data_IF_731790920119
#
_entry.id   IF_731790920119
#
_cell.length_a   1.000
_cell.length_b   1.000
_cell.length_c   1.000
_cell.angle_alpha   90.00
_cell.angle_beta   90.00
_cell.angle_gamma   90.00
#
_symmetry.space_group_name_H-M   'P 1'
#
loop_
_entity.id
_entity.type
_entity.pdbx_description
1 polymer ?
#
# COMPACT_ATOMS: atom_id res chain seq x y z
N UNK A 1 -0.21 -14.42 -1.67
CA UNK A 1 -1.37 -14.60 -1.39
C UNK A 1 -2.62 -13.91 -1.24
N UNK A 2 -2.55 -12.81 -1.34
CA UNK A 2 -3.88 -11.38 -1.00
C UNK A 2 -4.67 -11.56 -2.58
N UNK A 3 -3.89 -11.59 -3.91
CA UNK A 3 -4.17 -11.62 -4.55
C UNK A 3 -4.90 -13.48 -5.14
N UNK A 4 -4.83 -14.31 -4.16
CA UNK A 4 -5.27 -15.70 -4.52
C UNK A 4 -6.62 -15.46 -3.59
N UNK A 5 -6.63 -14.95 -2.10
CA UNK A 5 -8.07 -14.67 -1.44
C UNK A 5 -7.83 -13.33 -0.63
N UNK A 6 -9.02 -12.55 -2.10
CA UNK A 6 -9.10 -11.01 -1.91
C UNK A 6 -10.04 -10.91 -0.69
N UNK A 7 -10.90 -12.04 0.51
CA UNK A 7 -11.33 -11.78 1.25
C UNK A 7 -10.31 -11.37 2.51
N UNK A 8 -8.67 -12.09 2.06
CA UNK A 8 -8.35 -12.11 3.23
C UNK A 8 -7.28 -10.46 3.88
N UNK A 9 -7.53 -9.30 3.02
CA UNK A 9 -7.01 -8.21 3.65
C UNK A 9 -7.47 -7.17 5.01
N UNK A 10 -9.30 -7.91 4.23
CA UNK A 10 -9.98 -7.27 5.38
C UNK A 10 -10.26 -8.14 6.96
N UNK A 11 -9.89 -9.50 6.63
CA UNK A 11 -9.87 -10.16 7.74
C UNK A 11 -8.44 -9.90 9.03
N UNK A 12 -7.46 -9.70 8.45
CA UNK A 12 -6.08 -9.25 9.38
C UNK A 12 -6.06 -7.99 9.54
N UNK A 13 -6.05 -7.77 11.26
CA UNK A 13 -5.44 -6.95 11.68
C UNK A 13 -4.12 -7.13 12.41
N UNK A 14 -3.21 -5.96 11.99
CA UNK A 14 -1.87 -5.50 12.51
C UNK A 14 -1.64 -4.86 13.63
N UNK A 15 -2.79 -4.11 14.38
CA UNK A 15 -3.26 -3.34 15.59
C UNK A 15 -3.86 -4.22 16.25
N UNK A 16 -4.68 -5.11 15.59
CA UNK A 16 -5.08 -6.01 16.90
C UNK A 16 -5.06 -7.60 16.72
N UNK A 17 -3.40 -7.75 16.75
CA UNK A 17 -3.00 -9.27 15.64
C UNK A 17 -3.81 -10.58 16.73
N UNK A 18 -4.33 -11.26 16.05
CA UNK A 18 -4.40 -12.68 16.21
C UNK A 18 -2.73 -13.18 16.69
N UNK A 19 -3.26 -13.48 18.12
CA UNK A 19 -1.50 -13.98 18.77
C UNK A 19 -1.52 -15.40 18.62
N UNK A 20 -1.60 -15.80 17.44
CA UNK A 20 -1.12 -17.29 16.73
C UNK A 20 0.13 -17.67 16.34
N UNK A 21 0.06 -19.06 15.99
CA UNK A 21 1.97 -18.83 15.92
C UNK A 21 2.26 -18.67 14.98
N UNK A 22 1.30 -18.54 13.41
CA UNK A 22 1.78 -18.16 12.51
C UNK A 22 2.23 -16.17 12.31
N UNK A 23 1.30 -15.82 12.47
CA UNK A 23 1.48 -14.35 12.62
C UNK A 23 2.56 -13.88 13.71
N UNK A 24 3.03 -14.78 14.69
CA UNK A 24 3.97 -14.30 15.76
C UNK A 24 5.20 -14.74 14.62
N UNK A 25 4.96 -15.93 13.89
CA UNK A 25 6.55 -16.33 13.27
C UNK A 25 7.03 -15.14 11.95
N UNK A 26 5.50 -14.66 11.60
CA UNK A 26 6.03 -13.89 10.84
C UNK A 26 6.55 -12.37 10.98
N UNK A 27 5.93 -12.08 12.50
CA UNK A 27 6.73 -10.55 13.03
C UNK A 27 8.05 -11.11 13.33
N UNK A 28 8.20 -11.94 13.44
CA UNK A 28 9.63 -12.38 14.09
C UNK A 28 10.48 -12.36 12.71
N UNK A 29 10.03 -13.23 11.91
CA UNK A 29 10.83 -13.29 10.60
C UNK A 29 11.17 -11.92 10.40
N UNK A 30 10.07 -10.68 10.37
CA UNK A 30 10.51 -9.35 10.07
C UNK A 30 11.71 -9.27 10.93
N UNK A 31 10.90 -9.27 12.42
CA UNK A 31 12.68 -8.53 13.10
C UNK A 31 13.75 -8.89 12.96
N UNK A 32 13.89 -10.40 12.65
CA UNK A 32 15.08 -10.92 12.00
C UNK A 32 16.03 -10.41 10.88
N UNK A 33 15.15 -10.21 10.17
CA UNK A 33 15.53 -9.15 8.87
C UNK A 33 16.22 -7.67 9.39
N UNK A 34 15.43 -7.25 10.18
CA UNK A 34 15.84 -5.88 10.78
C UNK A 34 17.06 -5.52 11.82
N UNK A 35 17.36 -7.04 12.41
CA UNK A 35 18.30 -7.24 13.32
C UNK A 35 20.06 -6.86 12.85
N UNK A 36 20.94 -6.32 13.69
CA UNK A 36 22.52 -5.72 13.44
C UNK A 36 21.74 -4.51 12.99
N UNK A 37 21.01 -3.77 12.40
CA UNK A 37 20.79 -2.68 12.14
C UNK A 37 21.08 -1.54 12.81
N UNK A 38 21.59 -1.83 13.96
CA UNK A 38 21.55 -0.38 15.39
C UNK A 38 20.35 -0.08 16.07
N UNK A 39 18.93 -0.39 15.28
CA UNK A 39 17.48 0.01 15.49
C UNK A 39 17.33 -0.29 16.93
N UNK A 40 16.99 0.99 17.53
CA UNK A 40 16.09 0.24 18.77
C UNK A 40 14.96 -0.78 18.57
N UNK A 41 14.54 -1.39 19.73
CA UNK A 41 13.60 -2.61 19.25
C UNK A 41 12.20 -1.84 18.78
N UNK A 42 11.78 -0.66 19.65
CA UNK A 42 10.40 0.35 19.11
C UNK A 42 10.24 0.52 17.74
N UNK A 43 11.72 1.19 16.85
CA UNK A 43 11.85 1.40 15.70
C UNK A 43 11.18 0.16 14.58
N UNK A 44 11.89 -1.02 15.64
CA UNK A 44 11.60 -2.30 14.50
C UNK A 44 10.40 -3.41 14.59
N UNK A 45 9.97 -2.34 15.83
CA UNK A 45 8.46 -3.29 16.11
C UNK A 45 7.77 -2.42 15.38
N UNK A 46 7.76 -0.84 15.23
CA UNK A 46 6.93 -0.21 14.03
C UNK A 46 7.03 -0.44 12.63
N UNK A 47 8.10 -0.82 12.20
CA UNK A 47 8.53 -1.27 11.25
C UNK A 47 7.88 -2.65 10.46
N UNK A 48 7.89 -3.89 11.52
CA UNK A 48 7.25 -4.84 11.59
C UNK A 48 5.76 -4.58 11.52
N UNK A 49 5.08 -3.56 11.97
CA UNK A 49 3.62 -3.48 11.91
C UNK A 49 3.33 -2.81 10.46
N UNK A 50 4.06 -1.46 10.17
CA UNK A 50 4.31 -0.82 8.82
C UNK A 50 3.87 -1.36 7.75
N UNK A 51 5.05 -2.02 7.55
CA UNK A 51 5.10 -3.04 6.06
C UNK A 51 3.99 -4.10 6.24
N UNK A 52 3.60 -4.74 6.56
CA UNK A 52 2.28 -5.59 6.04
C UNK A 52 1.17 -4.75 5.79
N UNK A 53 0.84 -3.66 6.88
CA UNK A 53 -0.19 -2.78 6.47
C UNK A 53 -0.64 -2.06 5.37
N UNK A 54 1.37 -1.68 4.93
CA UNK A 54 1.40 -1.26 3.34
C UNK A 54 1.07 -1.64 2.29
N UNK A 55 1.06 -2.71 2.67
CA UNK A 55 1.08 -4.09 1.38
C UNK A 55 -0.33 -4.61 1.85
N UNK A 56 -1.34 -4.71 2.92
CA UNK A 56 -2.62 -4.88 3.24
C UNK A 56 -2.94 -3.90 2.28
N UNK A 57 -2.85 -2.52 2.55
CA UNK A 57 -3.52 -0.99 2.05
C UNK A 57 -3.99 -1.55 0.81
N UNK A 58 -2.72 -1.65 -0.40
CA UNK A 58 -2.92 -1.95 -1.70
C UNK A 58 -3.38 -3.16 -2.45
N UNK A 59 -3.69 -4.44 -0.97
CA UNK A 59 -4.17 -5.74 -1.33
C UNK A 59 -6.27 -5.12 -1.34
N UNK A 60 -6.21 -4.28 -0.50
CA UNK A 60 -7.88 -3.75 -0.20
C UNK A 60 -8.06 -3.45 -0.92
N UNK A 61 -7.53 -2.33 -1.99
CA UNK A 61 -7.83 -1.62 -2.98
C UNK A 61 -8.11 -2.80 -4.19
N UNK A 62 -7.76 -3.96 -4.41
CA UNK A 62 -7.42 -4.89 -5.63
C UNK A 62 -8.46 -5.63 -4.96
N UNK A 63 -9.28 -5.54 -3.84
CA UNK A 63 -10.38 -6.31 -3.27
C UNK A 63 -11.52 -6.15 -3.75
N UNK A 64 -11.65 -4.75 -3.34
CA UNK A 64 -12.60 -3.78 -3.83
C UNK A 64 -13.00 -3.65 -4.90
N UNK A 65 -12.22 -3.61 -5.97
CA UNK A 65 -12.45 -3.61 -7.15
C UNK A 65 -12.69 -4.47 -7.87
N UNK A 66 -12.07 -6.02 -7.04
CA UNK A 66 -13.15 -7.30 -7.73
C UNK A 66 -14.53 -7.51 -7.13
N UNK A 67 -15.02 -7.13 -5.89
CA UNK A 67 -16.00 -7.10 -5.62
C UNK A 67 -16.96 -5.99 -6.39
N UNK A 68 -16.37 -4.87 -7.10
CA UNK A 68 -16.91 -3.74 -7.48
C UNK A 68 -17.17 -4.49 -9.00
N UNK A 69 -16.49 -5.34 -10.10
CA UNK A 69 -16.61 -5.92 -10.92
C UNK A 69 -18.08 -7.03 -10.71
N UNK A 70 -17.44 -8.00 -9.50
CA UNK A 70 -18.51 -8.57 -9.53
C UNK A 70 -20.17 -8.63 -9.39
N UNK A 71 -20.21 -6.69 -8.44
CA UNK A 71 -21.52 -6.32 -8.41
C UNK A 71 -22.11 -6.05 -9.65
N UNK A 72 -21.28 -4.64 -10.09
CA UNK A 72 -21.54 -4.50 -11.95
C UNK A 72 -21.57 -4.88 -13.13
N UNK A 73 -20.84 -6.34 -13.04
CA UNK A 73 -20.44 -6.62 -14.42
C UNK A 73 -19.43 -6.10 -15.40
N UNK A 74 -18.78 -4.62 -14.61
CA UNK A 74 -18.19 -3.50 -15.32
C UNK A 74 -16.48 -4.09 -14.99
N UNK A 75 -15.69 -3.75 -15.80
CA UNK A 75 -14.26 -3.84 -15.69
C UNK A 75 -13.91 -2.54 -14.99
N UNK A 76 -12.86 -2.60 -14.48
CA UNK A 76 -12.14 -0.96 -13.93
C UNK A 76 -11.92 0.08 -15.15
N UNK A 77 -11.15 -0.93 -16.42
CA UNK A 77 -11.06 -0.27 -18.06
C UNK A 77 -12.73 0.67 -18.34
N UNK A 78 -13.51 -0.31 -18.27
CA UNK A 78 -15.05 0.34 -18.75
C UNK A 78 -15.56 1.30 -17.81
N UNK A 79 -15.42 0.81 -16.50
CA UNK A 79 -15.71 2.23 -15.55
C UNK A 79 -15.18 3.13 -15.81
N UNK A 80 -13.53 3.78 -16.12
CA UNK A 80 -13.05 4.80 -16.56
C UNK A 80 -13.87 5.57 -17.72
N UNK A 81 -13.74 4.82 -18.81
CA UNK A 81 -14.51 4.97 -19.86
C UNK A 81 -15.74 5.85 -19.70
N UNK A 82 -16.49 5.25 -18.93
CA UNK A 82 -17.73 5.83 -18.34
C UNK A 82 -17.42 7.11 -17.44
N UNK A 83 -16.57 7.20 -16.95
CA UNK A 83 -16.50 8.37 -16.19
C UNK A 83 -15.61 9.38 -16.87
N UNK A 84 -14.82 9.14 -17.83
CA UNK A 84 -14.24 10.18 -19.05
C UNK A 84 -14.52 11.66 -19.18
N UNK A 85 -16.11 12.19 -19.93
CA UNK A 85 -16.85 13.22 -19.92
C UNK A 85 -16.34 13.96 -18.23
N UNK A 86 -17.71 13.36 -17.13
CA UNK A 86 -17.36 13.64 -16.20
C UNK A 86 -15.84 13.95 -15.34
N UNK A 87 -14.76 13.34 -15.77
CA UNK A 87 -13.67 14.07 -15.01
C UNK A 87 -12.91 15.08 -16.20
N UNK A 88 -13.26 15.51 -17.27
CA UNK A 88 -12.82 16.28 -18.19
C UNK A 88 -13.95 17.42 -17.52
N UNK A 89 -15.34 17.39 -17.61
CA UNK A 89 -15.68 18.74 -16.57
C UNK A 89 -15.12 19.13 -15.42
N UNK A 90 -15.38 18.58 -14.27
CA UNK A 90 -14.31 18.58 -13.26
C UNK A 90 -12.75 19.10 -13.40
N UNK A 91 -11.84 18.54 -14.41
CA UNK A 91 -10.19 19.10 -14.72
C UNK A 91 -10.87 20.53 -15.34
N UNK A 92 -11.50 21.14 -15.88
CA UNK A 92 -11.93 21.90 -16.69
C UNK A 92 -12.80 23.47 -16.44
N UNK A 93 -13.52 22.83 -14.81
CA UNK A 93 -13.81 23.72 -13.88
C UNK A 93 -13.52 25.06 -13.26
N UNK A 94 -11.59 24.66 -13.25
CA UNK A 94 -10.83 25.72 -12.73
C UNK A 94 -10.51 25.74 -11.53
N UNK A 95 -11.37 24.34 -10.66
CA UNK A 95 -11.27 24.35 -9.60
C UNK A 95 -9.76 23.47 -8.63
N UNK A 96 -9.69 22.59 -9.59
CA UNK A 96 -8.53 21.60 -9.65
C UNK A 96 -7.07 21.71 -10.73
N UNK A 97 -6.69 22.90 -10.38
CA UNK A 97 -5.45 23.03 -11.02
C UNK A 97 -4.92 22.07 -11.58
N UNK A 98 -4.05 21.33 -10.24
CA UNK A 98 -3.19 19.83 -10.38
C UNK A 98 -3.55 18.73 -11.14
N UNK A 99 -5.06 18.66 -11.15
CA UNK A 99 -5.52 17.75 -11.08
C UNK A 99 -5.75 17.70 -12.99
N UNK A 100 -6.14 19.07 -12.96
CA UNK A 100 -6.49 19.78 -14.77
C UNK A 100 -4.37 19.08 -15.47
N UNK A 101 -3.67 18.91 -14.60
CA UNK A 101 -2.52 19.30 -15.00
C UNK A 101 -1.71 17.27 -15.67
N UNK A 102 -2.67 16.51 -15.47
CA UNK A 102 -2.33 14.59 -15.78
C UNK A 102 -3.26 15.17 -17.56
N UNK A 103 -1.79 14.86 -18.00
CA UNK A 103 -2.40 14.76 -19.63
C UNK A 103 -2.85 13.35 -19.93
N UNK A 104 -3.39 12.30 -19.75
CA UNK A 104 -3.95 11.07 -20.15
C UNK A 104 -5.35 10.65 -18.89
N UNK A 105 -5.67 9.60 -19.41
CA UNK A 105 -6.68 8.71 -19.01
C UNK A 105 -6.23 7.98 -18.13
N UNK A 106 -5.10 7.94 -16.87
CA UNK A 106 -4.81 6.97 -16.45
C UNK A 106 -5.57 6.02 -15.83
N UNK A 107 -5.83 4.90 -15.83
CA UNK A 107 -6.60 3.60 -15.27
C UNK A 107 -5.59 3.36 -14.02
N UNK A 108 -5.86 3.33 -12.89
CA UNK A 108 -5.13 3.33 -11.77
C UNK A 108 -4.62 1.78 -11.78
N UNK A 109 -2.98 1.89 -11.96
CA UNK A 109 -2.65 0.51 -11.77
C UNK A 109 -1.87 0.30 -10.37
N UNK A 110 -2.77 -0.57 -10.12
CA UNK A 110 -2.51 -1.55 -8.41
C UNK A 110 -1.09 -2.06 -8.44
N UNK A 111 -0.50 -2.88 -9.30
CA UNK A 111 0.88 -3.07 -9.48
C UNK A 111 1.67 -2.07 -9.30
N UNK A 112 1.75 -0.94 -10.13
CA UNK A 112 2.33 0.22 -9.83
C UNK A 112 2.12 0.69 -8.71
N UNK A 113 1.02 0.99 -8.14
CA UNK A 113 1.03 1.64 -6.81
C UNK A 113 1.50 0.54 -5.65
N UNK A 114 1.23 -0.16 -5.87
CA UNK A 114 2.06 -1.62 -5.07
C UNK A 114 3.92 -0.93 -4.75
N UNK A 115 4.33 -1.16 -6.00
CA UNK A 115 5.74 -1.55 -6.43
C UNK A 115 6.32 0.45 -5.45
N UNK A 116 5.56 1.04 -6.24
CA UNK A 116 5.89 2.79 -5.71
C UNK A 116 6.16 2.41 -4.40
N UNK A 117 4.81 2.83 -4.05
CA UNK A 117 4.70 1.94 -2.54
C UNK A 117 5.74 1.53 -1.61
N UNK A 118 6.39 0.59 -2.03
CA UNK A 118 6.73 -0.19 -1.34
C UNK A 118 8.62 0.63 -1.36
N UNK A 119 8.71 0.89 -2.89
CA UNK A 119 10.13 1.58 -3.12
C UNK A 119 9.94 3.08 -2.39
N UNK A 120 9.46 3.53 -2.31
CA UNK A 120 9.39 4.75 -1.38
C UNK A 120 9.74 4.80 0.02
N UNK A 121 8.90 3.68 0.25
CA UNK A 121 8.76 3.14 1.69
C UNK A 121 10.55 3.13 2.25
N UNK A 122 11.13 1.96 1.22
CA UNK A 122 12.30 1.09 1.80
C UNK A 122 13.37 2.32 1.47
N UNK A 123 13.10 3.42 0.78
CA UNK A 123 14.20 4.38 0.07
C UNK A 123 14.30 5.26 1.86
N UNK A 124 12.69 5.50 2.33
CA UNK A 124 12.84 6.08 3.24
C UNK A 124 13.17 5.66 4.42
N UNK A 125 13.56 3.95 4.64
CA UNK A 125 13.66 3.23 5.39
C UNK A 125 15.17 3.36 5.48
N UNK A 126 15.66 3.17 4.18
CA UNK A 126 17.60 3.54 4.02
C UNK A 126 17.76 5.10 4.93
N UNK A 127 17.71 5.84 4.43
CA UNK A 127 17.76 6.86 4.86
C UNK A 127 17.96 6.99 6.82
N UNK A 128 16.54 6.44 6.88
CA UNK A 128 16.47 6.32 8.87
C UNK A 128 17.86 5.57 9.11
N UNK A 129 18.05 4.22 8.57
CA UNK A 129 19.47 3.55 8.93
C UNK A 129 20.69 4.27 9.01
N UNK A 130 20.74 5.44 7.27
CA UNK A 130 21.94 5.75 7.36
C UNK A 130 22.24 6.88 8.56
N UNK A 131 21.20 7.69 9.00
CA UNK A 131 21.17 8.87 9.87
C UNK A 131 21.63 8.38 11.24
N UNK A 132 21.08 7.12 11.70
CA UNK A 132 21.10 6.32 12.83
C UNK A 132 22.86 5.84 13.20
N UNK A 133 23.16 5.38 11.68
CA UNK A 133 24.87 5.04 11.80
C UNK A 133 25.85 6.81 11.95
N UNK A 134 25.28 7.71 11.56
CA UNK A 134 25.75 8.56 12.04
C UNK A 134 26.03 9.50 13.21
N UNK A 135 24.57 9.27 13.67
CA UNK A 135 24.73 9.91 15.28
C UNK A 135 25.01 9.03 16.34
N UNK A 136 25.69 8.11 15.85
CA UNK A 136 26.22 6.67 16.82
C UNK A 136 27.94 7.41 16.96
N UNK A 137 28.44 7.44 18.12
CA UNK A 137 29.90 8.58 18.18
C UNK A 137 30.81 7.44 18.37
#
# INVERSE_FOLDING_TARGET
MCRRHLWLPGAISFIRPLLVPNVMAHTEWTLRALDGLGLPMTTRIREALTLPALVLTVALSMADEAEAEQETGVTLDRWWLTQRKRADELRHSGRFPLLAALTGEEVPDVDGLFEYSLARHLDGFVALVEDQTRTRP
#
